data_IF_292788362363
#
_entry.id   IF_292788362363
#
_cell.length_a   1.000
_cell.length_b   1.000
_cell.length_c   1.000
_cell.angle_alpha   90.00
_cell.angle_beta   90.00
_cell.angle_gamma   90.00
#
_symmetry.space_group_name_H-M   'P 1'
#
loop_
_entity.id
_entity.type
_entity.pdbx_description
1 polymer ?
#
# COMPACT_ATOMS: atom_id res chain seq x y z
N UNK A 1 -33.83 44.88 45.64
CA UNK A 1 -33.39 45.84 44.22
C UNK A 1 -34.63 45.86 43.34
N UNK A 2 -34.85 47.58 42.73
CA UNK A 2 -35.38 47.32 41.32
C UNK A 2 -34.19 47.81 40.31
N UNK A 3 -34.21 47.31 38.84
CA UNK A 3 -33.23 47.34 37.88
C UNK A 3 -34.16 47.62 37.00
N UNK A 4 -33.87 49.31 36.01
CA UNK A 4 -34.33 49.19 35.26
C UNK A 4 -33.40 48.67 34.27
N UNK A 5 -34.13 48.51 32.94
CA UNK A 5 -33.63 48.01 31.74
C UNK A 5 -34.15 49.03 30.51
N UNK A 6 -33.04 49.40 29.80
CA UNK A 6 -33.07 50.23 28.42
C UNK A 6 -33.89 49.13 27.00
N UNK A 7 -34.93 50.08 26.35
CA UNK A 7 -35.32 49.54 25.04
C UNK A 7 -33.99 48.66 24.33
N UNK A 8 -32.93 48.83 24.07
CA UNK A 8 -31.97 48.53 23.63
C UNK A 8 -31.17 47.43 24.38
N UNK A 9 -31.01 47.17 25.62
CA UNK A 9 -30.80 45.96 26.26
C UNK A 9 -30.92 45.00 26.24
N UNK A 10 -29.09 44.40 25.49
CA UNK A 10 -29.77 42.12 25.51
C UNK A 10 -30.03 41.95 26.39
N UNK A 11 -29.83 40.29 26.48
CA UNK A 11 -30.06 39.27 27.75
C UNK A 11 -29.29 38.94 28.51
N UNK A 12 -27.88 39.17 27.78
CA UNK A 12 -26.53 39.12 28.13
C UNK A 12 -26.25 40.00 29.30
N UNK A 13 -26.62 41.17 28.86
CA UNK A 13 -26.38 42.49 30.07
C UNK A 13 -26.93 42.75 30.82
N UNK A 14 -28.69 42.07 30.35
CA UNK A 14 -29.86 42.05 31.94
C UNK A 14 -29.54 40.88 32.57
N UNK A 15 -28.98 39.93 32.27
CA UNK A 15 -28.59 39.05 33.04
C UNK A 15 -26.95 38.83 34.10
N UNK A 16 -25.79 39.88 33.09
CA UNK A 16 -25.19 40.00 34.16
C UNK A 16 -25.51 41.15 35.05
N UNK A 17 -26.55 42.25 35.07
CA UNK A 17 -26.92 43.18 36.65
C UNK A 17 -27.98 42.33 36.83
N UNK A 18 -28.44 41.45 36.75
CA UNK A 18 -29.05 40.84 37.49
C UNK A 18 -28.13 39.80 38.64
N UNK A 19 -26.90 39.59 38.42
CA UNK A 19 -26.01 38.47 38.77
C UNK A 19 -25.38 39.28 39.48
N UNK A 20 -25.01 40.36 39.38
CA UNK A 20 -23.82 41.43 40.55
C UNK A 20 -24.33 41.77 41.73
N UNK A 21 -25.83 41.56 41.54
CA UNK A 21 -26.78 42.33 42.29
C UNK A 21 -26.19 41.81 43.87
N UNK A 22 -26.70 41.52 45.10
CA UNK A 22 -26.52 41.12 45.95
C UNK A 22 -27.93 40.90 46.92
N UNK A 23 -29.01 41.43 46.65
CA UNK A 23 -30.48 41.23 47.04
C UNK A 23 -30.75 39.76 46.21
N UNK A 24 -31.64 38.69 47.00
CA UNK A 24 -32.04 38.00 46.83
C UNK A 24 -33.53 38.24 46.40
N UNK A 25 -34.19 39.44 46.44
CA UNK A 25 -35.45 40.21 45.61
C UNK A 25 -35.25 41.01 44.67
N UNK A 26 -35.22 40.93 43.40
CA UNK A 26 -35.44 41.70 41.87
C UNK A 26 -36.31 41.82 41.12
N UNK A 27 -36.88 43.04 41.25
CA UNK A 27 -37.78 43.86 40.19
C UNK A 27 -36.99 44.80 39.00
N UNK A 28 -37.40 43.68 37.79
CA UNK A 28 -37.25 43.94 36.69
C UNK A 28 -37.90 45.03 35.91
N UNK A 29 -37.51 46.33 35.96
CA UNK A 29 -38.77 47.45 35.15
C UNK A 29 -38.43 46.94 33.93
N UNK A 30 -39.14 46.84 32.90
CA UNK A 30 -38.78 46.32 31.49
C UNK A 30 -40.08 47.29 30.51
N UNK A 31 -39.39 48.27 29.84
CA UNK A 31 -40.46 49.45 28.75
C UNK A 31 -40.98 48.91 28.00
N UNK A 32 -42.24 49.24 27.34
CA UNK A 32 -42.57 48.77 26.06
C UNK A 32 -41.55 49.01 25.10
N UNK A 33 -42.02 47.62 24.24
CA UNK A 33 -40.45 47.72 22.67
C UNK A 33 -39.08 46.99 23.21
N UNK A 34 -38.67 46.63 24.65
CA UNK A 34 -37.78 45.78 24.49
C UNK A 34 -37.49 44.46 23.86
N UNK A 35 -36.14 44.15 22.83
CA UNK A 35 -36.51 43.32 21.61
C UNK A 35 -36.31 42.31 22.31
N UNK A 36 -35.25 42.18 23.54
CA UNK A 36 -34.83 40.98 24.04
C UNK A 36 -36.01 40.06 24.83
N UNK A 37 -36.28 40.81 25.55
CA UNK A 37 -37.57 40.36 26.42
C UNK A 37 -39.06 40.02 25.56
N UNK A 38 -39.05 40.29 24.36
CA UNK A 38 -40.14 39.69 23.73
C UNK A 38 -39.88 38.86 23.04
N UNK A 39 -39.11 37.94 23.12
CA UNK A 39 -38.95 36.63 22.43
C UNK A 39 -38.93 35.71 23.83
N UNK A 40 -39.45 34.85 23.75
CA UNK A 40 -40.02 33.54 24.46
C UNK A 40 -38.74 32.89 25.51
N UNK A 41 -37.89 32.27 24.35
CA UNK A 41 -37.12 32.08 24.86
C UNK A 41 -36.18 32.38 25.44
N UNK A 42 -35.77 33.84 25.44
CA UNK A 42 -35.39 34.62 26.00
C UNK A 42 -35.57 35.14 27.43
N UNK A 43 -36.67 35.26 27.73
CA UNK A 43 -37.93 34.77 29.26
C UNK A 43 -37.58 33.80 29.79
N UNK A 44 -37.67 32.47 28.81
CA UNK A 44 -37.44 31.35 29.65
C UNK A 44 -35.68 31.07 29.94
N UNK A 45 -35.06 31.92 29.19
CA UNK A 45 -33.13 31.72 29.67
C UNK A 45 -32.97 32.41 30.76
N UNK A 46 -33.87 33.81 30.87
CA UNK A 46 -34.02 34.50 31.95
C UNK A 46 -34.30 34.22 33.29
N UNK A 47 -35.27 33.72 33.37
CA UNK A 47 -35.82 32.92 34.14
C UNK A 47 -35.02 31.83 34.69
N UNK A 48 -34.32 30.68 34.17
CA UNK A 48 -33.44 29.98 34.21
C UNK A 48 -32.39 30.31 35.20
N UNK A 49 -31.59 31.77 34.36
CA UNK A 49 -30.26 32.00 35.31
C UNK A 49 -31.14 32.84 36.79
N UNK A 50 -31.76 33.59 36.80
CA UNK A 50 -32.25 34.27 38.21
C UNK A 50 -32.88 33.10 39.01
N UNK A 51 -33.28 31.52 38.97
CA UNK A 51 -33.65 30.11 39.77
C UNK A 51 -31.72 29.83 39.71
N UNK A 52 -31.18 29.86 38.78
CA UNK A 52 -29.51 29.17 38.96
C UNK A 52 -28.70 30.08 40.09
N UNK A 53 -29.06 31.21 39.89
CA UNK A 53 -28.60 32.35 41.16
C UNK A 53 -29.39 32.68 42.10
N UNK A 54 -29.97 31.73 42.53
CA UNK A 54 -30.95 32.06 43.91
C UNK A 54 -31.75 33.39 44.01
N UNK A 55 -32.48 33.48 42.64
CA UNK A 55 -32.73 35.03 42.93
C UNK A 55 -34.49 35.17 42.71
N UNK A 56 -35.12 35.88 43.35
CA UNK A 56 -36.64 36.19 43.22
C UNK A 56 -36.66 37.06 42.10
N UNK A 57 -37.08 37.04 41.29
CA UNK A 57 -37.20 37.63 39.93
C UNK A 57 -38.62 38.23 39.34
N UNK A 58 -38.81 39.84 39.71
CA UNK A 58 -40.67 39.79 39.63
C UNK A 58 -40.48 40.92 38.42
N UNK A 59 -40.69 40.89 37.02
CA UNK A 59 -41.21 41.79 35.98
C UNK A 59 -41.99 42.40 36.10
N UNK A 60 -41.84 44.03 36.25
CA UNK A 60 -42.48 45.08 35.78
C UNK A 60 -42.72 45.70 34.69
N UNK A 61 -43.97 45.39 33.43
CA UNK A 61 -44.25 46.05 32.34
C UNK A 61 -45.45 46.15 32.06
N UNK A 62 -45.53 47.38 31.36
CA UNK A 62 -46.79 47.30 30.74
C UNK A 62 -47.17 46.69 29.18
N UNK A 63 -45.68 45.84 28.91
CA UNK A 63 -45.91 44.99 27.25
C UNK A 63 -46.87 43.50 27.78
N UNK A 64 -48.38 43.63 26.66
CA UNK A 64 -48.74 42.09 26.59
C UNK A 64 -48.05 41.02 26.26
N UNK A 65 -47.02 41.26 25.72
CA UNK A 65 -46.73 40.10 25.11
C UNK A 65 -45.28 39.46 25.85
N UNK A 66 -44.52 40.48 26.62
CA UNK A 66 -43.78 40.36 28.01
C UNK A 66 -44.33 39.26 29.09
N UNK A 67 -45.69 40.43 28.82
CA UNK A 67 -46.29 39.65 29.97
C UNK A 67 -46.97 38.15 30.10
N UNK A 68 -47.46 37.71 28.86
CA UNK A 68 -47.35 36.61 28.17
C UNK A 68 -46.69 35.67 28.14
N UNK A 69 -45.21 35.69 27.89
CA UNK A 69 -44.34 34.87 28.40
C UNK A 69 -43.58 35.28 29.38
N UNK A 70 -43.95 35.69 29.97
CA UNK A 70 -43.19 36.16 31.46
C UNK A 70 -44.19 34.89 32.47
N UNK A 71 -45.42 35.12 32.33
CA UNK A 71 -46.32 33.60 32.88
C UNK A 71 -46.52 32.73 32.63
N UNK A 72 -46.37 32.38 30.90
CA UNK A 72 -45.79 31.22 30.77
C UNK A 72 -44.22 30.20 31.23
N UNK A 73 -43.64 31.05 31.56
CA UNK A 73 -42.29 30.54 32.55
C UNK A 73 -42.86 30.81 33.93
N UNK A 74 -43.80 30.75 34.73
CA UNK A 74 -44.25 31.10 35.90
C UNK A 74 -43.78 32.36 36.69
N UNK A 75 -42.93 33.18 35.90
CA UNK A 75 -42.61 34.26 36.76
C UNK A 75 -43.25 35.43 37.22
N UNK A 76 -43.32 36.21 38.32
CA UNK A 76 -44.07 36.76 38.65
C UNK A 76 -44.42 37.98 37.84
N UNK A 77 -45.58 38.95 37.57
CA UNK A 77 -45.59 39.83 36.84
C UNK A 77 -46.53 41.12 37.46
N UNK A 78 -46.07 42.26 37.61
CA UNK A 78 -46.19 43.46 38.24
C UNK A 78 -46.61 44.23 37.11
N UNK A 79 -48.21 44.56 36.86
CA UNK A 79 -48.38 45.56 35.22
C UNK A 79 -48.66 47.05 36.27
N UNK A 80 -47.92 47.42 35.17
CA UNK A 80 -47.28 48.89 35.27
C UNK A 80 -48.22 50.06 34.10
N UNK A 81 -48.80 50.41 34.75
CA UNK A 81 -50.23 51.29 33.71
C UNK A 81 -49.77 52.56 33.81
N UNK A 82 -48.95 52.77 33.89
CA UNK A 82 -47.77 54.02 34.13
C UNK A 82 -46.56 54.52 33.61
N UNK A 83 -46.06 53.68 32.73
CA UNK A 83 -44.82 53.39 31.31
C UNK A 83 -45.25 54.40 30.53
N UNK A 84 -46.54 55.43 30.44
CA UNK A 84 -46.06 56.36 29.39
C UNK A 84 -46.01 58.28 29.62
N UNK A 85 -45.17 58.58 29.82
CA UNK A 85 -44.48 59.64 30.91
C UNK A 85 -43.25 59.85 31.23
N UNK A 86 -42.24 61.19 30.50
CA UNK A 86 -41.31 61.62 30.53
C UNK A 86 -40.19 60.99 30.59
N UNK A 87 -39.31 61.65 29.59
CA UNK A 87 -38.82 63.06 30.24
C UNK A 87 -38.24 63.25 28.33
N UNK A 88 -38.86 64.16 27.96
CA UNK A 88 -37.69 65.17 26.71
C UNK A 88 -37.07 66.33 27.54
N UNK A 89 -35.80 66.56 26.86
CA UNK A 89 -34.95 67.31 27.55
C UNK A 89 -34.61 68.28 26.61
N UNK A 90 -35.03 69.45 26.78
CA UNK A 90 -34.07 70.62 26.52
C UNK A 90 -34.12 71.26 25.34
N UNK A 91 -34.81 72.05 24.77
CA UNK A 91 -34.96 73.14 24.08
C UNK A 91 -35.54 73.96 23.62
N UNK A 92 -35.04 75.44 23.95
CA UNK A 92 -36.03 76.38 24.19
C UNK A 92 -36.82 76.70 23.06
N UNK A 93 -38.12 77.25 22.74
CA UNK A 93 -38.54 78.72 22.80
C UNK A 93 -39.68 78.93 23.07
N UNK A 94 -39.87 80.15 23.62
CA UNK A 94 -40.87 81.27 23.82
C UNK A 94 -42.39 80.94 22.49
N UNK A 95 -43.64 80.92 23.42
CA UNK A 95 -44.69 80.95 23.09
C UNK A 95 -45.14 82.21 22.76
N UNK A 96 -46.23 82.08 21.80
CA UNK A 96 -47.20 82.73 20.94
C UNK A 96 -47.95 82.70 20.15
N UNK A 97 -49.14 82.34 20.55
CA UNK A 97 -50.79 82.12 19.78
C UNK A 97 -50.82 81.94 18.38
N UNK A 98 -51.74 81.23 18.08
CA UNK A 98 -52.77 81.09 17.21
C UNK A 98 -52.64 80.98 16.16
N UNK A 99 -52.92 79.98 14.72
CA UNK A 99 -53.81 80.03 14.45
C UNK A 99 -53.55 79.06 13.19
N UNK A 100 -54.65 77.94 13.43
CA UNK A 100 -55.06 77.61 11.95
C UNK A 100 -54.85 76.73 10.75
N UNK A 101 -53.83 75.75 10.28
CA UNK A 101 -53.66 75.27 9.06
C UNK A 101 -53.33 73.79 9.30
N UNK A 102 -53.71 72.63 10.28
CA UNK A 102 -53.84 71.22 10.22
C UNK A 102 -54.90 70.75 8.84
N UNK A 103 -53.83 70.65 7.11
CA UNK A 103 -53.85 69.86 6.51
C UNK A 103 -53.19 69.81 5.71
N UNK A 104 -52.24 70.60 5.61
CA UNK A 104 -50.94 70.43 4.85
C UNK A 104 -49.65 69.12 4.99
N UNK A 105 -49.22 69.45 6.51
CA UNK A 105 -48.11 68.64 6.81
C UNK A 105 -48.07 66.96 6.60
N UNK A 106 -49.93 66.49 6.76
CA UNK A 106 -49.98 65.14 6.94
C UNK A 106 -50.08 64.33 5.26
N UNK A 107 -50.10 65.36 4.29
CA UNK A 107 -50.10 65.18 2.91
C UNK A 107 -48.98 65.41 2.51
N UNK A 108 -47.58 66.00 3.18
CA UNK A 108 -46.40 65.94 2.86
C UNK A 108 -45.68 64.88 2.90
N UNK A 109 -46.36 64.88 4.82
CA UNK A 109 -45.32 63.45 5.36
C UNK A 109 -45.90 62.18 4.15
N UNK A 110 -46.82 61.94 3.54
CA UNK A 110 -47.81 60.93 2.91
C UNK A 110 -46.76 60.93 1.62
N UNK A 111 -46.85 62.18 0.96
CA UNK A 111 -45.68 62.11 -0.07
C UNK A 111 -44.84 61.23 0.43
N UNK A 112 -43.88 62.02 0.86
CA UNK A 112 -42.74 61.25 1.40
C UNK A 112 -42.47 60.04 1.63
N UNK A 113 -43.23 59.58 2.29
CA UNK A 113 -43.46 58.11 2.83
C UNK A 113 -43.79 57.01 1.78
N UNK A 114 -44.88 57.68 0.54
CA UNK A 114 -45.04 56.96 -0.65
C UNK A 114 -43.75 57.28 -1.76
N UNK A 115 -43.27 58.38 -1.36
CA UNK A 115 -41.88 58.77 -1.88
C UNK A 115 -40.67 57.49 -2.09
N UNK A 116 -40.54 57.48 -0.45
CA UNK A 116 -39.71 55.75 0.17
C UNK A 116 -40.14 55.01 -0.24
N UNK A 117 -41.47 54.86 -0.43
CA UNK A 117 -42.16 53.28 -0.64
C UNK A 117 -41.64 53.12 -2.04
N UNK A 118 -41.68 54.09 -3.06
CA UNK A 118 -41.89 53.53 -4.15
C UNK A 118 -40.42 53.82 -4.65
N UNK A 119 -39.18 54.55 -3.91
CA UNK A 119 -38.05 54.41 -4.54
C UNK A 119 -37.56 53.12 -3.99
N UNK A 120 -37.98 52.38 -2.59
CA UNK A 120 -37.63 51.01 -2.16
C UNK A 120 -38.16 49.85 -2.87
N UNK A 121 -39.43 50.02 -3.14
CA UNK A 121 -39.89 49.32 -4.53
C UNK A 121 -39.31 49.33 -6.06
N UNK A 122 -38.59 50.48 -6.50
CA UNK A 122 -38.49 50.74 -7.37
C UNK A 122 -36.69 50.25 -7.63
N UNK A 123 -35.78 50.53 -6.29
CA UNK A 123 -35.15 49.62 -5.58
C UNK A 123 -34.86 48.43 -5.94
N UNK A 124 -36.11 47.16 -5.11
CA UNK A 124 -36.03 45.93 -5.21
C UNK A 124 -36.36 45.83 -6.39
N UNK A 125 -37.40 46.36 -7.09
CA UNK A 125 -37.85 45.78 -8.84
C UNK A 125 -36.24 45.85 -9.70
N UNK A 126 -35.73 46.85 -8.96
CA UNK A 126 -34.26 46.92 -10.22
C UNK A 126 -33.04 46.13 -9.63
N UNK A 127 -33.26 45.33 -8.71
CA UNK A 127 -32.76 44.14 -8.05
C UNK A 127 -32.93 42.75 -8.49
N UNK A 128 -34.43 42.26 -9.14
CA UNK A 128 -34.61 41.44 -9.66
C UNK A 128 -34.20 40.95 -10.78
N UNK A 129 -34.25 39.22 -10.92
CA UNK A 129 -33.51 38.70 -12.22
C UNK A 129 -34.62 39.19 -13.10
N UNK A 130 -34.91 39.28 -14.42
CA UNK A 130 -35.99 39.47 -15.12
C UNK A 130 -35.65 38.71 -15.98
N UNK A 131 -34.64 38.13 -16.94
CA UNK A 131 -34.64 36.55 -17.23
C UNK A 131 -33.59 35.12 -16.87
N UNK A 132 -34.10 34.21 -16.53
CA UNK A 132 -33.81 32.89 -16.92
C UNK A 132 -33.36 32.46 -17.59
N UNK A 133 -31.46 32.04 -17.69
CA UNK A 133 -30.91 31.61 -18.76
C UNK A 133 -30.18 30.31 -18.39
N UNK A 134 -30.84 28.85 -19.08
CA UNK A 134 -30.70 27.61 -18.42
C UNK A 134 -29.20 27.57 -19.35
N UNK A 135 -28.02 26.95 -19.02
CA UNK A 135 -27.04 26.57 -19.43
C UNK A 135 -26.33 24.92 -18.84
N UNK A 136 -26.58 24.35 -20.24
CA UNK A 136 -25.65 22.73 -20.24
C UNK A 136 -24.56 22.82 -20.25
N UNK A 137 -23.65 22.22 -19.48
CA UNK A 137 -22.06 22.11 -19.48
C UNK A 137 -21.99 21.49 -20.88
N UNK A 138 -20.99 21.36 -20.91
CA UNK A 138 -20.24 20.34 -22.40
C UNK A 138 -19.65 19.35 -21.53
N UNK A 139 -20.39 17.66 -22.08
CA UNK A 139 -19.09 16.42 -21.73
C UNK A 139 -18.68 16.19 -22.39
N UNK A 140 -17.40 15.97 -22.12
CA UNK A 140 -16.61 15.16 -22.99
C UNK A 140 -16.17 13.99 -22.68
N UNK A 141 -15.73 12.84 -23.78
CA UNK A 141 -15.06 11.58 -23.03
C UNK A 141 -13.46 12.31 -23.47
N UNK A 142 -13.00 12.12 -22.44
CA UNK A 142 -10.88 12.62 -22.38
C UNK A 142 -10.74 11.77 -22.04
N UNK A 143 -9.98 10.85 -23.22
CA UNK A 143 -8.95 10.10 -22.75
C UNK A 143 -7.15 10.33 -22.92
N UNK A 144 -6.81 9.67 -21.51
CA UNK A 144 -5.25 9.91 -21.61
C UNK A 144 -4.28 8.85 -21.20
N UNK A 145 -3.08 8.88 -21.52
CA UNK A 145 -2.67 7.47 -20.87
C UNK A 145 -1.66 8.06 -20.30
N UNK A 146 -1.22 7.51 -18.97
CA UNK A 146 -0.30 7.53 -17.92
C UNK A 146 0.24 6.47 -17.96
N UNK A 147 1.82 7.33 -18.20
CA UNK A 147 2.95 6.45 -17.47
C UNK A 147 3.73 7.20 -16.33
N UNK A 148 3.97 5.89 -15.32
CA UNK A 148 4.29 6.46 -14.45
C UNK A 148 4.95 5.12 -13.26
N UNK A 149 5.83 5.57 -12.48
CA UNK A 149 6.50 4.44 -11.52
C UNK A 149 5.54 3.72 -11.06
N UNK A 150 5.92 2.35 -10.42
CA UNK A 150 4.43 1.53 -10.34
C UNK A 150 4.76 2.47 -8.52
N UNK A 151 5.83 2.69 -8.02
CA UNK A 151 6.67 2.56 -6.19
C UNK A 151 5.92 4.14 -6.04
N UNK A 152 5.73 4.78 -7.43
CA UNK A 152 5.38 6.27 -6.94
C UNK A 152 3.80 6.19 -6.81
N UNK A 153 3.17 5.81 -6.79
CA UNK A 153 1.35 5.93 -6.66
C UNK A 153 1.07 5.46 -5.71
N UNK A 154 0.76 6.58 -4.73
CA UNK A 154 -0.01 6.46 -3.25
C UNK A 154 -0.87 4.90 -4.28
N UNK A 155 -1.49 3.62 -3.12
CA UNK A 155 -2.36 2.53 -3.10
C UNK A 155 -1.36 1.44 -3.88
N UNK A 156 -0.06 1.42 -4.06
CA UNK A 156 0.47 0.67 -4.60
C UNK A 156 1.80 0.51 -3.53
N UNK A 157 1.63 -0.57 -2.99
CA UNK A 157 2.80 -0.90 -1.87
C UNK A 157 3.79 -2.46 -2.22
N UNK A 158 5.20 -2.20 -2.08
CA UNK A 158 6.05 -3.24 -1.70
C UNK A 158 5.58 -3.99 -0.96
N UNK A 159 5.33 -5.38 -0.78
CA UNK A 159 5.05 -6.07 0.16
C UNK A 159 6.38 -7.18 0.21
N UNK A 160 6.35 -7.51 1.30
CA UNK A 160 7.75 -8.67 1.06
C UNK A 160 7.33 -9.61 2.79
N UNK A 161 7.98 -10.43 2.35
CA UNK A 161 7.85 -11.86 3.15
C UNK A 161 8.89 -12.97 3.49
N UNK A 162 9.27 -13.46 4.41
CA UNK A 162 10.27 -14.46 4.01
C UNK A 162 9.66 -15.62 5.18
N UNK A 163 9.95 -16.62 4.74
CA UNK A 163 10.33 -18.14 5.11
C UNK A 163 11.62 -18.95 5.45
N UNK A 164 11.97 -19.64 6.13
CA UNK A 164 13.20 -20.59 6.06
C UNK A 164 12.28 -21.69 5.92
N UNK A 165 13.23 -22.19 4.66
CA UNK A 165 12.64 -23.92 4.26
C UNK A 165 14.01 -24.70 4.19
N UNK A 166 13.60 -25.85 3.95
CA UNK A 166 14.49 -27.05 4.09
C UNK A 166 13.78 -28.12 3.12
N UNK A 167 14.05 -28.36 2.20
CA UNK A 167 13.97 -29.72 1.79
C UNK A 167 14.63 -30.55 1.20
N UNK A 168 14.53 -32.31 1.64
CA UNK A 168 15.30 -33.20 1.61
C UNK A 168 14.78 -34.29 0.17
N UNK A 169 16.14 -34.77 -0.46
CA UNK A 169 15.72 -35.97 -1.26
C UNK A 169 16.90 -36.89 -1.04
N UNK A 170 15.94 -38.27 -1.36
CA UNK A 170 17.13 -39.70 -1.41
C UNK A 170 18.45 -39.01 -2.16
N UNK A 171 19.78 -39.91 -1.40
CA UNK A 171 21.02 -39.80 -1.99
C UNK A 171 20.69 -40.82 -3.36
N UNK A 172 21.47 -40.83 -3.89
CA UNK A 172 21.45 -41.54 -5.65
C UNK A 172 22.80 -42.14 -5.70
N UNK A 173 23.59 -41.24 -5.25
CA UNK A 173 25.38 -41.57 -5.65
C UNK A 173 25.53 -42.53 -4.82
N UNK A 174 26.26 -43.66 -5.58
CA UNK A 174 27.10 -44.85 -4.65
C UNK A 174 28.73 -44.65 -4.58
N UNK A 175 29.27 -44.99 -3.74
CA UNK A 175 31.06 -45.24 -3.72
C UNK A 175 31.28 -46.73 -3.51
N UNK A 176 31.97 -47.08 -3.74
CA UNK A 176 33.02 -48.05 -3.41
C UNK A 176 33.99 -48.29 -2.95
N UNK A 177 33.98 -48.13 -1.60
CA UNK A 177 35.19 -48.26 -0.41
C UNK A 177 35.34 -50.01 -0.13
N UNK A 178 37.01 -49.94 -0.55
CA UNK A 178 37.41 -51.07 0.27
C UNK A 178 37.57 -51.49 1.66
N UNK A 179 36.82 -52.21 2.28
CA UNK A 179 36.94 -52.39 3.65
C UNK A 179 38.24 -53.50 4.45
N UNK A 180 38.70 -54.49 3.55
CA UNK A 180 39.53 -55.48 3.47
C UNK A 180 40.42 -55.54 2.67
N UNK A 181 41.83 -56.02 2.86
CA UNK A 181 42.63 -56.07 2.01
C UNK A 181 43.26 -57.74 1.64
N UNK A 182 43.11 -57.92 0.28
CA UNK A 182 43.67 -59.10 -0.10
C UNK A 182 44.79 -59.65 0.15
N UNK A 183 44.65 -61.15 0.89
CA UNK A 183 46.24 -61.58 1.29
C UNK A 183 46.13 -62.95 0.05
N UNK A 184 47.44 -63.61 0.00
CA UNK A 184 47.36 -64.88 -0.37
C UNK A 184 49.25 -64.82 -0.17
N UNK A 185 50.10 -66.03 -1.48
CA UNK A 185 51.30 -66.56 -1.19
C UNK A 185 51.57 -66.08 -2.62
N UNK A 186 52.89 -66.12 -3.07
CA UNK A 186 53.63 -65.81 -4.25
C UNK A 186 55.13 -66.88 -3.65
N UNK A 187 55.30 -67.64 -5.14
CA UNK A 187 56.24 -68.10 -5.36
C UNK A 187 57.36 -67.44 -6.26
N UNK A 188 58.53 -66.70 -5.68
CA UNK A 188 59.88 -66.02 -5.62
C UNK A 188 60.40 -67.20 -6.26
N UNK A 189 61.08 -67.37 -7.57
CA UNK A 189 62.09 -68.06 -8.48
C UNK A 189 63.30 -68.11 -9.03
N UNK A 190 64.46 -68.10 -8.16
CA UNK A 190 65.57 -67.43 -8.48
C UNK A 190 66.27 -68.63 -9.78
N UNK A 191 66.77 -67.62 -10.73
CA UNK A 191 67.45 -68.38 -11.86
C UNK A 191 68.90 -68.32 -12.08
N UNK A 192 69.43 -67.07 -10.87
CA UNK A 192 70.83 -66.61 -10.71
C UNK A 192 71.69 -67.46 -9.33
N UNK A 193 73.10 -67.59 -9.55
CA UNK A 193 73.89 -68.41 -9.02
C UNK A 193 74.07 -67.45 -7.56
N UNK A 194 73.19 -66.44 -7.34
CA UNK A 194 73.27 -65.57 -6.05
C UNK A 194 71.96 -66.27 -5.35
N UNK A 195 72.19 -66.09 -3.72
CA UNK A 195 70.80 -66.25 -3.32
C UNK A 195 70.42 -64.32 -3.47
N UNK A 196 68.84 -64.49 -3.28
CA UNK A 196 68.05 -62.96 -3.09
C UNK A 196 67.74 -62.77 -2.12
N UNK A 197 68.08 -61.75 -1.47
CA UNK A 197 67.11 -61.42 0.14
C UNK A 197 65.97 -60.01 -0.14
N UNK A 198 64.58 -60.93 -0.24
CA UNK A 198 64.08 -60.05 -0.20
C UNK A 198 63.12 -59.28 1.02
N UNK A 199 63.02 -58.29 0.55
CA UNK A 199 62.76 -57.45 2.13
C UNK A 199 61.08 -57.94 2.90
N UNK A 200 60.73 -57.27 3.58
CA UNK A 200 59.20 -56.99 3.78
C UNK A 200 59.02 -55.68 3.39
N UNK A 201 57.93 -55.75 3.14
CA UNK A 201 57.10 -54.75 2.54
C UNK A 201 57.30 -54.55 0.86
N UNK A 202 58.47 -54.89 0.45
CA UNK A 202 59.10 -55.13 -1.23
C UNK A 202 57.68 -55.40 -2.12
N UNK A 203 57.13 -54.42 -3.19
CA UNK A 203 56.52 -54.37 -3.92
C UNK A 203 56.18 -55.03 -4.76
N UNK A 204 55.01 -56.17 -5.29
CA UNK A 204 54.82 -56.84 -6.79
C UNK A 204 53.81 -56.62 -7.14
N UNK A 205 54.02 -57.10 -8.71
CA UNK A 205 52.69 -56.28 -9.37
C UNK A 205 52.29 -57.44 -9.98
N UNK A 206 50.79 -57.05 -10.63
CA UNK A 206 50.05 -57.59 -11.75
C UNK A 206 50.40 -57.15 -12.75
N UNK A 207 50.11 -57.99 -14.22
CA UNK A 207 49.88 -56.75 -15.44
C UNK A 207 48.79 -55.88 -15.56
N UNK A 208 47.81 -55.87 -14.68
CA UNK A 208 46.77 -54.46 -14.57
C UNK A 208 47.46 -54.10 -13.77
N UNK A 209 48.40 -53.44 -13.05
CA UNK A 209 48.63 -52.35 -12.19
C UNK A 209 48.34 -52.65 -10.94
N UNK A 210 47.86 -53.97 -10.06
CA UNK A 210 47.53 -54.20 -8.79
C UNK A 210 48.59 -54.91 -8.04
N UNK A 211 48.65 -53.80 -6.89
CA UNK A 211 50.00 -53.87 -5.85
C UNK A 211 49.75 -55.06 -5.10
N UNK A 212 50.95 -55.28 -4.74
CA UNK A 212 51.05 -56.55 -2.91
C UNK A 212 52.38 -56.00 -2.59
N UNK A 213 52.40 -56.36 -1.48
CA UNK A 213 53.72 -55.90 -0.34
C UNK A 213 54.05 -57.62 0.15
N UNK A 214 55.06 -57.80 0.63
CA UNK A 214 55.31 -58.82 1.20
C UNK A 214 55.50 -58.80 2.67
N UNK A 215 54.72 -59.67 3.27
CA UNK A 215 54.37 -59.44 5.00
C UNK A 215 55.78 -59.61 5.63
N UNK A 216 56.72 -60.67 5.07
CA UNK A 216 57.67 -61.01 6.14
C UNK A 216 59.16 -61.36 5.07
N UNK A 217 60.11 -61.09 5.36
CA UNK A 217 61.46 -61.54 4.96
C UNK A 217 61.57 -62.71 4.45
N UNK A 218 62.19 -62.87 3.24
CA UNK A 218 62.28 -63.82 2.46
C UNK A 218 63.63 -64.46 1.23
N UNK A 219 64.38 -65.23 1.81
CA UNK A 219 65.61 -65.64 1.36
C UNK A 219 65.00 -66.18 -0.18
N UNK A 220 65.55 -66.02 -1.14
CA UNK A 220 65.55 -67.16 -2.36
C UNK A 220 66.66 -67.82 -2.53
N UNK A 221 66.73 -69.08 -2.46
CA UNK A 221 68.37 -69.51 -2.76
C UNK A 221 68.69 -69.59 -4.21
N UNK A 222 70.01 -69.27 -4.27
CA UNK A 222 70.81 -69.57 -5.75
C UNK A 222 69.97 -71.22 -6.45
N UNK A 223 70.22 -71.06 -8.07
CA UNK A 223 69.70 -72.28 -8.49
C UNK A 223 70.77 -73.50 -8.29
N UNK A 224 70.61 -74.60 -8.39
CA UNK A 224 71.19 -75.77 -7.82
C UNK A 224 71.63 -76.72 -9.20
N UNK A 225 72.84 -77.04 -8.90
CA UNK A 225 73.05 -78.26 -10.02
C UNK A 225 72.37 -79.57 -9.66
N UNK A 226 71.39 -80.24 -10.01
CA UNK A 226 70.80 -81.81 -10.09
C UNK A 226 72.50 -82.63 -10.70
N UNK A 227 72.92 -83.76 -10.06
CA UNK A 227 73.80 -84.96 -10.02
C UNK A 227 72.95 -86.12 -10.32
N UNK A 228 73.36 -86.92 -11.38
CA UNK A 228 72.80 -88.76 -11.26
C UNK A 228 74.17 -89.19 -11.71
N UNK A 229 74.70 -89.78 -10.82
CA UNK A 229 76.00 -90.81 -10.35
C UNK A 229 77.24 -89.23 -11.27
N UNK A 230 77.71 -88.36 -10.73
CA UNK A 230 78.34 -87.33 -10.83
C UNK A 230 77.83 -87.19 -12.07
N UNK A 231 77.34 -87.22 -12.99
CA UNK A 231 77.10 -86.41 -14.06
C UNK A 231 75.83 -85.49 -14.19
N UNK A 232 75.98 -84.02 -14.42
CA UNK A 232 74.97 -82.76 -13.97
C UNK A 232 74.13 -83.15 -15.16
N UNK A 233 72.62 -83.49 -14.56
CA UNK A 233 71.68 -83.88 -15.52
C UNK A 233 70.15 -82.66 -15.29
N UNK A 234 70.37 -81.66 -14.52
CA UNK A 234 69.61 -80.50 -14.73
C UNK A 234 70.07 -79.37 -13.81
N UNK A 235 69.51 -78.11 -14.03
CA UNK A 235 69.20 -77.14 -12.91
C UNK A 235 67.90 -77.04 -11.77
N UNK A 236 67.97 -76.90 -10.99
CA UNK A 236 66.72 -76.57 -10.26
C UNK A 236 66.75 -74.96 -9.60
N UNK A 237 65.95 -73.97 -10.11
CA UNK A 237 65.56 -73.25 -9.96
C UNK A 237 65.52 -73.22 -8.23
N UNK A 238 65.97 -72.22 -7.60
CA UNK A 238 65.71 -71.64 -6.31
C UNK A 238 64.28 -71.26 -6.03
N UNK A 239 63.48 -71.94 -5.13
CA UNK A 239 62.26 -71.43 -5.12
C UNK A 239 61.93 -71.24 -3.39
N UNK A 240 60.99 -70.15 -2.85
CA UNK A 240 60.24 -69.81 -1.95
C UNK A 240 59.42 -69.01 -1.90
N UNK A 241 58.44 -69.62 -0.91
CA UNK A 241 57.18 -68.97 -0.77
C UNK A 241 57.02 -67.62 -0.18
N UNK A 242 56.38 -66.74 -0.22
CA UNK A 242 55.98 -65.72 0.73
C UNK A 242 54.68 -65.10 0.66
N UNK A 243 54.27 -64.34 1.61
CA UNK A 243 52.66 -64.35 2.32
C UNK A 243 52.89 -62.96 1.24
N UNK A 244 51.94 -62.34 1.11
CA UNK A 244 51.68 -61.19 0.19
C UNK A 244 50.09 -60.44 0.91
N UNK A 245 50.26 -58.68 1.04
CA UNK A 245 48.83 -58.51 1.06
C UNK A 245 48.62 -57.50 0.36
N UNK A 246 47.53 -57.30 -0.43
CA UNK A 246 47.23 -55.88 -1.14
C UNK A 246 47.40 -54.36 -0.59
N UNK A 247 48.00 -53.95 -1.71
CA UNK A 247 48.40 -52.51 -1.16
C UNK A 247 47.23 -51.43 -0.49
N UNK A 248 46.02 -51.81 -1.57
CA UNK A 248 44.94 -50.83 -1.50
C UNK A 248 43.59 -51.86 -1.18
N UNK A 249 42.91 -51.79 -0.22
CA UNK A 249 41.75 -52.71 0.44
C UNK A 249 40.46 -52.33 -0.51
N UNK A 250 40.02 -53.81 -0.59
CA UNK A 250 38.89 -53.68 -1.66
C UNK A 250 38.70 -55.20 -2.48
N UNK A 251 38.05 -55.68 -3.56
CA UNK A 251 37.79 -56.41 -3.89
C UNK A 251 38.93 -56.62 -4.89
N UNK A 252 38.92 -55.44 -5.57
CA UNK A 252 40.16 -55.52 -6.63
C UNK A 252 41.68 -56.05 -6.27
N UNK A 253 41.94 -56.35 -5.10
CA UNK A 253 42.94 -56.90 -4.73
C UNK A 253 42.77 -58.67 -5.11
N UNK A 254 41.54 -59.19 -5.43
CA UNK A 254 41.02 -60.80 -5.28
C UNK A 254 41.65 -61.13 -6.58
N UNK A 255 42.97 -61.40 -7.12
CA UNK A 255 43.28 -61.95 -8.46
C UNK A 255 43.36 -63.32 -8.40
N UNK A 256 43.40 -63.73 -9.70
CA UNK A 256 43.21 -65.18 -9.83
C UNK A 256 44.68 -65.31 -10.22
N UNK A 257 45.42 -66.86 -9.51
CA UNK A 257 46.49 -67.46 -9.91
C UNK A 257 47.39 -67.09 -11.65
N UNK A 258 48.54 -66.69 -11.04
CA UNK A 258 49.33 -66.37 -12.09
C UNK A 258 49.25 -64.72 -12.37
N UNK A 259 48.34 -64.34 -11.88
CA UNK A 259 48.22 -62.69 -12.28
C UNK A 259 49.44 -61.87 -11.79
N UNK A 260 49.94 -62.26 -10.77
CA UNK A 260 51.21 -61.71 -10.52
C UNK A 260 52.07 -62.04 -10.51
N UNK A 261 52.90 -61.29 -11.81
CA UNK A 261 53.96 -61.45 -12.67
C UNK A 261 55.14 -60.76 -12.09
N UNK A 262 55.25 -59.64 -11.34
CA UNK A 262 56.77 -59.17 -11.50
C UNK A 262 56.64 -58.50 -9.88
N UNK A 263 57.91 -58.21 -9.35
CA UNK A 263 58.23 -58.03 -8.30
C UNK A 263 59.67 -56.85 -8.49
N UNK A 264 59.39 -55.58 -7.97
CA UNK A 264 60.12 -54.26 -8.17
C UNK A 264 61.87 -54.27 -7.29
N UNK A 265 62.37 -54.02 -7.90
CA UNK A 265 64.07 -54.01 -7.47
C UNK A 265 64.38 -55.62 -7.26
N UNK A 266 64.17 -56.16 -7.68
CA UNK A 266 64.78 -57.86 -8.16
C UNK A 266 64.51 -59.02 -9.27
N UNK A 267 65.45 -59.61 -10.05
CA UNK A 267 65.70 -59.97 -11.01
C UNK A 267 65.28 -62.07 -10.54
N UNK A 268 63.95 -61.81 -10.53
CA UNK A 268 63.25 -63.04 -9.77
C UNK A 268 61.81 -62.95 -10.99
N UNK A 269 61.67 -64.46 -10.57
CA UNK A 269 60.30 -64.96 -11.45
C UNK A 269 59.32 -65.19 -10.57
N UNK A 270 58.09 -64.33 -10.65
CA UNK A 270 57.13 -64.26 -9.53
C UNK A 270 55.82 -65.24 -10.24
N UNK A 271 55.37 -65.42 -9.09
CA UNK A 271 53.50 -66.57 -9.70
C UNK A 271 52.71 -66.79 -8.54
N UNK A 272 51.85 -65.82 -7.94
CA UNK A 272 50.93 -66.51 -7.06
C UNK A 272 50.28 -67.76 -7.64
N UNK A 273 50.18 -69.26 -7.09
CA UNK A 273 49.85 -70.65 -7.17
C UNK A 273 48.56 -70.63 -6.65
N UNK A 274 48.46 -70.08 -6.18
CA UNK A 274 47.04 -69.79 -5.74
C UNK A 274 46.19 -68.36 -5.77
N UNK A 275 44.80 -68.07 -5.78
CA UNK A 275 44.29 -67.24 -6.13
C UNK A 275 44.76 -66.22 -4.87
N UNK A 276 44.28 -65.05 -4.63
CA UNK A 276 44.30 -64.08 -3.23
C UNK A 276 42.87 -63.81 -3.13
N UNK A 277 42.77 -63.69 -1.94
CA UNK A 277 41.38 -63.54 -1.36
C UNK A 277 41.64 -62.56 -0.01
N UNK A 278 39.56 -62.50 0.46
CA UNK A 278 39.91 -61.47 1.35
C UNK A 278 39.64 -59.94 1.63
N UNK A 279 40.14 -59.49 0.15
CA UNK A 279 39.52 -58.42 -0.18
C UNK A 279 38.05 -57.80 -0.15
N UNK A 280 37.21 -57.44 0.28
CA UNK A 280 35.87 -57.25 0.79
C UNK A 280 35.47 -55.33 0.37
N UNK A 281 34.40 -55.28 -0.24
CA UNK A 281 34.03 -54.19 -0.67
C UNK A 281 32.73 -53.15 -0.16
N UNK A 282 32.22 -52.41 0.27
CA UNK A 282 31.24 -51.72 0.76
C UNK A 282 30.76 -50.29 0.02
N UNK A 283 29.73 -50.66 -0.45
CA UNK A 283 28.79 -49.87 -1.15
C UNK A 283 28.24 -48.41 -0.39
N UNK A 284 28.84 -47.49 -0.34
CA UNK A 284 28.36 -46.30 0.67
C UNK A 284 27.29 -45.43 -0.46
N UNK A 285 26.00 -45.17 0.33
CA UNK A 285 25.43 -43.83 -0.16
C UNK A 285 25.72 -42.34 -0.16
N UNK A 286 26.08 -41.87 -1.47
CA UNK A 286 26.62 -40.29 -1.46
C UNK A 286 25.71 -39.70 -1.98
N UNK A 287 26.10 -38.24 -1.52
CA UNK A 287 25.55 -37.15 -2.14
C UNK A 287 26.19 -36.51 -3.88
N UNK A 288 24.89 -36.68 -4.30
CA UNK A 288 25.76 -36.63 -6.00
C UNK A 288 24.82 -35.25 -6.55
N UNK A 289 25.74 -34.68 -7.52
CA UNK A 289 25.46 -32.73 -7.59
C UNK A 289 24.13 -32.69 -8.12
N UNK A 290 23.19 -33.84 -8.87
CA UNK A 290 21.84 -34.07 -9.68
C UNK A 290 20.82 -34.37 -7.81
N UNK A 291 21.16 -34.87 -6.87
CA UNK A 291 20.24 -35.25 -5.72
C UNK A 291 19.98 -33.73 -5.47
N UNK A 292 21.25 -32.87 -5.06
CA UNK A 292 21.59 -31.39 -4.47
C UNK A 292 20.81 -30.74 -5.22
N UNK A 293 20.81 -30.73 -6.42
CA UNK A 293 20.11 -30.17 -7.16
C UNK A 293 18.71 -30.35 -7.35
N UNK A 294 17.88 -31.03 -7.13
CA UNK A 294 17.09 -31.74 -6.90
C UNK A 294 16.23 -31.48 -5.41
N UNK A 295 16.84 -30.95 -4.36
CA UNK A 295 16.46 -30.64 -3.28
C UNK A 295 16.43 -29.25 -3.40
N UNK A 296 17.24 -28.43 -4.15
CA UNK A 296 17.32 -26.90 -4.13
C UNK A 296 16.19 -26.73 -5.04
N UNK A 297 15.34 -27.42 -6.03
CA UNK A 297 14.25 -26.92 -6.94
C UNK A 297 13.00 -27.36 -6.24
N UNK A 298 13.20 -28.20 -5.02
CA UNK A 298 12.27 -28.64 -4.19
C UNK A 298 11.93 -27.12 -3.25
N UNK A 299 13.12 -26.74 -2.64
CA UNK A 299 13.23 -25.37 -2.07
C UNK A 299 12.72 -24.00 -2.36
N UNK A 300 12.97 -24.39 -3.97
CA UNK A 300 12.38 -22.96 -5.20
C UNK A 300 10.98 -23.27 -4.71
N UNK A 301 10.12 -24.29 -5.58
CA UNK A 301 8.63 -24.46 -5.87
C UNK A 301 7.85 -24.46 -4.63
N UNK A 302 8.43 -25.17 -3.13
CA UNK A 302 8.22 -24.53 -2.02
C UNK A 302 7.57 -23.24 -1.60
N UNK A 303 8.88 -23.29 -1.67
CA UNK A 303 9.26 -21.69 -1.15
C UNK A 303 8.35 -20.41 -2.01
N UNK A 304 8.01 -20.85 -3.21
CA UNK A 304 6.90 -20.04 -4.31
C UNK A 304 5.72 -20.30 -3.44
N UNK A 305 5.42 -20.92 -3.40
CA UNK A 305 3.84 -21.55 -3.05
C UNK A 305 3.80 -20.82 -1.55
N UNK A 306 4.40 -21.20 -0.48
CA UNK A 306 4.38 -20.55 0.76
C UNK A 306 4.64 -19.54 0.82
N UNK A 307 5.69 -18.35 0.18
CA UNK A 307 5.32 -16.85 0.21
C UNK A 307 4.38 -16.76 -0.72
N UNK A 308 3.66 -17.35 -1.67
CA UNK A 308 2.47 -16.86 -2.50
C UNK A 308 1.11 -16.66 -1.52
N UNK A 309 0.98 -17.94 -0.83
CA UNK A 309 0.12 -18.29 0.16
C UNK A 309 -0.12 -17.50 1.39
N UNK A 310 1.54 -17.17 2.15
CA UNK A 310 1.84 -15.51 3.10
C UNK A 310 1.66 -14.36 2.51
N UNK A 311 1.80 -14.03 1.54
CA UNK A 311 1.45 -12.60 0.28
C UNK A 311 0.03 -12.84 0.82
N UNK A 312 -0.92 -13.46 0.11
CA UNK A 312 -2.40 -13.69 -0.17
C UNK A 312 -3.33 -13.34 1.19
N UNK A 313 -2.41 -13.43 2.30
CA UNK A 313 -2.74 -13.35 3.90
C UNK A 313 -2.81 -11.84 4.16
N UNK A 314 -2.23 -11.40 3.81
CA UNK A 314 -1.58 -10.16 3.93
C UNK A 314 -2.38 -9.02 3.58
N UNK A 315 -3.01 -9.59 1.95
CA UNK A 315 -3.62 -8.86 1.32
C UNK A 315 -4.72 -8.28 1.72
N UNK A 316 -5.67 -8.41 3.06
CA UNK A 316 -6.05 -7.26 3.58
C UNK A 316 -7.77 -6.74 2.66
N UNK A 317 -7.85 -7.02 1.62
CA UNK A 317 -8.95 -6.37 0.66
C UNK A 317 -7.87 -5.74 -0.54
N UNK A 318 -6.67 -5.74 -0.61
CA UNK A 318 -5.82 -5.25 -1.71
C UNK A 318 -5.63 -6.35 -3.11
N UNK A 319 -4.84 -6.21 -4.15
CA UNK A 319 -4.96 -6.83 -4.84
C UNK A 319 -3.39 -6.80 -5.24
N UNK A 320 -2.96 -8.39 -5.26
CA UNK A 320 -1.71 -9.00 -5.67
C UNK A 320 -1.22 -8.64 -6.82
N UNK A 321 0.17 -7.94 -7.51
CA UNK A 321 0.11 -7.60 -8.85
C UNK A 321 1.06 -9.11 -8.86
N UNK A 322 0.26 -10.54 -9.63
CA UNK A 322 0.81 -11.77 -9.89
C UNK A 322 2.62 -11.16 -10.55
N UNK A 323 2.58 -10.95 -11.44
CA UNK A 323 3.24 -10.28 -12.66
C UNK A 323 4.59 -10.24 -11.89
N UNK A 324 4.47 -8.85 -10.70
CA UNK A 324 5.63 -8.31 -9.86
C UNK A 324 6.27 -9.44 -8.73
N UNK A 325 5.49 -10.47 -8.86
CA UNK A 325 6.10 -11.48 -7.68
C UNK A 325 7.38 -12.20 -7.97
N UNK A 326 8.38 -11.75 -7.44
CA UNK A 326 10.47 -12.10 -7.04
C UNK A 326 10.21 -12.83 -6.15
N UNK A 327 11.14 -13.91 -6.31
CA UNK A 327 11.68 -14.88 -5.74
C UNK A 327 13.12 -14.82 -5.04
N UNK A 328 13.62 -14.76 -4.21
CA UNK A 328 15.19 -14.03 -4.11
C UNK A 328 15.50 -15.50 -2.19
N UNK A 329 16.83 -16.23 -3.05
CA UNK A 329 16.57 -17.23 -2.27
C UNK A 329 18.05 -17.35 -1.59
N UNK A 330 18.28 -17.26 -0.21
CA UNK A 330 19.46 -16.80 0.27
C UNK A 330 19.62 -18.62 1.14
N UNK A 331 20.91 -19.60 0.31
CA UNK A 331 20.98 -20.58 0.59
C UNK A 331 21.73 -20.54 2.08
N UNK A 332 21.21 -20.73 3.12
CA UNK A 332 22.07 -20.84 4.63
C UNK A 332 22.83 -22.36 4.84
N UNK A 333 22.36 -23.55 4.06
CA UNK A 333 23.04 -24.55 4.30
C UNK A 333 22.60 -26.27 3.14
N UNK A 334 23.44 -26.93 2.83
CA UNK A 334 23.17 -27.78 1.75
C UNK A 334 24.09 -29.13 2.09
N UNK A 335 23.77 -30.44 1.42
CA UNK A 335 24.76 -31.42 1.22
C UNK A 335 25.67 -31.22 0.54
N UNK A 336 27.12 -31.76 0.35
CA UNK A 336 28.03 -31.66 -0.26
C UNK A 336 28.45 -32.36 -1.11
N UNK A 337 28.93 -32.46 -2.54
CA UNK A 337 29.74 -33.75 -3.29
C UNK A 337 30.03 -34.80 -2.65
N UNK A 338 30.16 -36.33 -3.09
CA UNK A 338 30.51 -37.31 -1.86
C UNK A 338 30.03 -37.24 -0.52
N UNK A 339 29.80 -36.37 -0.08
CA UNK A 339 29.21 -36.47 1.19
C UNK A 339 28.42 -38.05 1.56
N UNK A 340 28.98 -38.99 2.31
CA UNK A 340 28.12 -39.99 3.11
C UNK A 340 26.70 -39.82 3.90
N UNK A 341 25.70 -40.07 3.36
CA UNK A 341 24.37 -39.67 3.35
C UNK A 341 23.78 -40.57 2.55
N UNK A 342 22.59 -41.09 3.34
CA UNK A 342 21.13 -41.15 2.68
C UNK A 342 20.30 -40.16 2.36
N UNK A 343 20.35 -39.17 2.69
CA UNK A 343 19.84 -38.04 2.54
C UNK A 343 20.65 -37.00 2.07
N UNK A 344 20.08 -36.40 1.19
CA UNK A 344 20.17 -35.10 0.65
C UNK A 344 19.57 -33.78 0.84
N UNK A 345 19.92 -32.56 1.68
CA UNK A 345 18.99 -31.82 2.08
C UNK A 345 19.65 -30.43 1.25
N UNK A 346 18.38 -29.43 1.02
CA UNK A 346 18.93 -27.65 0.82
C UNK A 346 18.01 -26.99 2.00
N UNK A 347 18.69 -26.40 2.23
CA UNK A 347 18.04 -25.33 3.20
C UNK A 347 18.57 -23.53 2.99
N UNK A 348 17.36 -22.86 2.78
CA UNK A 348 17.38 -21.74 2.38
C UNK A 348 16.50 -20.52 2.72
N UNK A 349 16.49 -19.39 3.30
CA UNK A 349 15.53 -18.18 3.55
C UNK A 349 15.29 -17.88 1.83
N UNK A 350 13.96 -17.91 1.86
CA UNK A 350 13.31 -17.64 0.92
C UNK A 350 12.76 -16.06 1.04
N UNK A 351 12.70 -15.39 0.02
CA UNK A 351 12.34 -13.86 0.66
C UNK A 351 11.17 -13.88 -0.86
N UNK A 352 9.84 -13.49 -0.49
CA UNK A 352 8.97 -13.10 -1.92
C UNK A 352 8.84 -11.67 -1.65
N UNK A 353 8.75 -11.02 -2.79
CA UNK A 353 8.20 -9.51 -3.22
C UNK A 353 7.17 -9.27 -4.03
N UNK A 354 6.74 -8.46 -3.86
CA UNK A 354 5.65 -8.19 -4.57
C UNK A 354 4.49 -7.06 -4.77
N UNK A 355 3.73 -6.27 -5.40
CA UNK A 355 3.16 -5.09 -5.53
C UNK A 355 1.73 -5.54 -4.89
N UNK A 356 1.32 -4.66 -3.88
CA UNK A 356 -0.07 -4.86 -3.51
C UNK A 356 -0.78 -3.34 -3.82
N UNK A 357 -2.16 -3.77 -4.54
CA UNK A 357 -2.81 -2.89 -5.08
C UNK A 357 -4.32 -2.34 -3.84
N UNK A 358 -4.23 -1.24 -3.30
CA UNK A 358 -5.32 -1.09 -2.75
C UNK A 358 -6.04 0.06 -4.30
N UNK A 359 -7.34 -0.23 -4.41
CA UNK A 359 -8.06 0.04 -5.85
C UNK A 359 -8.52 1.49 -5.54
N UNK A 360 -8.68 1.81 -4.33
CA UNK A 360 -9.33 2.60 -3.78
C UNK A 360 -8.64 4.10 -3.81
N UNK A 361 -7.62 3.49 -3.42
CA UNK A 361 -6.51 4.54 -3.34
C UNK A 361 -5.96 4.66 -4.50
N UNK A 362 -5.47 3.58 -5.44
CA UNK A 362 -4.96 3.74 -6.65
C UNK A 362 -5.39 5.11 -7.79
N UNK A 363 -7.44 4.45 -7.59
CA UNK A 363 -8.41 5.38 -8.61
C UNK A 363 -8.42 6.90 -8.30
N UNK A 364 -8.22 6.79 -6.95
CA UNK A 364 -8.03 8.68 -6.31
C UNK A 364 -6.55 9.05 -6.93
N UNK A 365 -5.37 8.32 -6.69
CA UNK A 365 -4.12 8.91 -7.07
C UNK A 365 -4.23 9.15 -8.58
N UNK A 366 -4.75 8.00 -9.09
CA UNK A 366 -5.26 8.87 -10.81
C UNK A 366 -5.85 9.50 -11.24
N UNK A 367 -6.96 10.19 -10.57
CA UNK A 367 -7.77 11.24 -11.14
C UNK A 367 -7.19 12.25 -10.52
N UNK A 368 -6.24 12.43 -9.55
CA UNK A 368 -5.57 13.45 -9.20
C UNK A 368 -4.55 14.23 -10.60
N UNK A 369 -3.94 13.30 -10.90
CA UNK A 369 -3.01 12.88 -11.77
C UNK A 369 -3.95 13.15 -12.89
N UNK A 370 -4.68 12.92 -13.50
CA UNK A 370 -5.65 12.96 -14.48
C UNK A 370 -6.01 14.28 -14.88
N UNK A 371 -6.77 15.11 -13.50
CA UNK A 371 -7.08 16.58 -13.38
C UNK A 371 -5.96 17.47 -13.63
N UNK A 372 -4.42 17.51 -13.81
CA UNK A 372 -3.56 17.68 -14.19
C UNK A 372 -3.28 18.28 -15.32
N UNK A 373 -3.91 17.10 -16.47
CA UNK A 373 -4.19 16.90 -17.71
C UNK A 373 -5.16 17.76 -18.48
N UNK A 374 -6.42 17.92 -17.78
CA UNK A 374 -7.37 18.70 -18.22
C UNK A 374 -7.51 19.79 -18.77
N UNK A 375 -8.09 19.94 -19.99
CA UNK A 375 -7.83 21.30 -20.69
C UNK A 375 -8.33 22.31 -19.78
N UNK A 376 -7.91 23.44 -20.01
CA UNK A 376 -8.91 25.02 -19.36
C UNK A 376 -9.95 24.57 -19.69
N UNK A 377 -10.61 25.53 -18.81
CA UNK A 377 -12.33 25.42 -18.60
C UNK A 377 -12.99 24.50 -18.85
N UNK A 378 -12.50 23.24 -18.23
CA UNK A 378 -13.14 21.95 -18.24
C UNK A 378 -12.35 21.20 -16.45
N UNK A 379 -13.45 20.21 -15.68
CA UNK A 379 -13.00 19.98 -14.87
C UNK A 379 -13.46 18.18 -15.25
N UNK A 380 -12.41 17.12 -14.53
CA UNK A 380 -12.53 15.94 -14.39
C UNK A 380 -13.70 15.54 -13.25
N UNK A 381 -14.06 14.59 -13.68
CA UNK A 381 -15.72 14.02 -12.80
C UNK A 381 -14.78 12.74 -12.16
N UNK A 382 -14.19 12.99 -11.35
CA UNK A 382 -13.50 11.74 -10.46
C UNK A 382 -14.38 10.42 -10.48
N UNK A 383 -15.68 10.31 -10.54
CA UNK A 383 -16.38 8.75 -10.37
C UNK A 383 -16.40 8.11 -12.05
N UNK A 384 -16.08 9.02 -12.80
CA UNK A 384 -16.16 8.37 -14.17
C UNK A 384 -14.70 8.20 -14.60
N UNK A 385 -13.87 7.48 -13.93
CA UNK A 385 -12.81 7.60 -14.31
C UNK A 385 -12.90 6.10 -14.53
N UNK A 386 -12.16 5.34 -15.87
CA UNK A 386 -12.43 4.22 -15.92
C UNK A 386 -10.95 3.55 -16.84
N UNK A 387 -10.68 2.00 -16.77
CA UNK A 387 -9.15 1.85 -17.21
C UNK A 387 -9.51 1.02 -18.47
N UNK A 388 -8.72 1.63 -19.68
CA UNK A 388 -9.20 0.73 -20.81
C UNK A 388 -8.65 -0.26 -21.08
N UNK A 389 -6.91 -0.05 -20.45
CA UNK A 389 -5.85 -1.28 -20.06
C UNK A 389 -4.91 -0.35 -19.48
N UNK A 390 -4.65 -1.75 -18.35
CA UNK A 390 -3.46 -1.99 -17.67
C UNK A 390 -2.47 -2.67 -17.68
N UNK A 391 -1.14 -2.15 -18.30
CA UNK A 391 0.07 -3.18 -18.24
C UNK A 391 1.48 -2.46 -17.57
N UNK A 392 1.76 -3.67 -17.12
CA UNK A 392 3.29 -2.74 -16.29
C UNK A 392 4.44 -3.37 -17.30
N UNK A 393 5.44 -2.65 -17.18
CA UNK A 393 6.64 -2.66 -17.79
C UNK A 393 7.88 -3.22 -16.76
N UNK A 394 8.83 -4.00 -16.80
CA UNK A 394 9.79 -4.13 -16.20
C UNK A 394 11.14 -3.62 -17.15
N UNK A 395 11.48 -2.61 -16.23
CA UNK A 395 12.83 -1.63 -17.02
C UNK A 395 13.92 -1.37 -15.60
N UNK A 396 15.28 -1.09 -16.45
CA UNK A 396 16.51 -1.12 -15.25
C UNK A 396 16.09 0.04 -13.56
N UNK A 397 14.89 0.29 -14.16
CA UNK A 397 14.74 1.87 -12.78
C UNK A 397 13.48 1.13 -11.95
N UNK A 398 13.27 0.10 -12.77
CA UNK A 398 11.97 -0.22 -11.72
C UNK A 398 11.00 -1.02 -12.67
N UNK A 399 9.53 -1.20 -11.83
CA UNK A 399 8.19 -1.75 -13.08
C UNK A 399 7.93 -0.03 -13.31
N UNK A 400 7.36 0.11 -14.35
CA UNK A 400 6.72 1.43 -14.93
C UNK A 400 5.60 1.11 -15.12
N UNK A 401 4.19 1.64 -14.84
CA UNK A 401 2.92 1.71 -15.12
C UNK A 401 2.06 2.29 -16.20
N UNK A 402 2.15 1.73 -16.75
CA UNK A 402 1.49 2.47 -18.02
C UNK A 402 -0.76 2.10 -17.99
N UNK A 403 -1.44 3.50 -17.72
CA UNK A 403 -2.46 3.20 -17.65
C UNK A 403 -3.19 3.95 -18.82
N UNK A 404 -4.42 3.21 -19.56
CA UNK A 404 -4.62 3.97 -20.71
C UNK A 404 -6.13 4.01 -19.74
N UNK A 405 -6.53 5.30 -19.32
CA UNK A 405 -7.77 6.04 -19.08
C UNK A 405 -8.62 6.37 -19.66
N UNK A 406 -9.82 6.18 -19.45
CA UNK A 406 -10.63 7.05 -20.12
C UNK A 406 -12.17 7.87 -19.12
N UNK A 407 -11.99 9.65 -19.20
CA UNK A 407 -13.15 9.49 -18.09
C UNK A 407 -14.17 10.95 -18.75
N UNK A 408 -15.05 11.29 -18.12
CA UNK A 408 -16.05 12.50 -18.13
C UNK A 408 -14.82 13.81 -17.71
N UNK A 409 -15.16 14.83 -19.10
CA UNK A 409 -14.41 15.97 -18.53
C UNK A 409 -15.86 16.98 -18.59
N UNK A 410 -16.42 17.51 -17.32
CA UNK A 410 -17.51 18.78 -17.70
C UNK A 410 -16.72 19.72 -17.92
N UNK A 411 -17.49 21.03 -19.13
CA UNK A 411 -16.94 22.45 -18.84
C UNK A 411 -17.36 23.08 -17.68
N UNK A 412 -16.68 24.01 -17.15
CA UNK A 412 -16.48 24.79 -15.83
C UNK A 412 -17.41 26.23 -16.44
N UNK A 413 -18.51 26.22 -15.60
CA UNK A 413 -19.29 27.76 -16.24
C UNK A 413 -19.41 28.80 -15.08
N UNK A 414 -18.64 29.96 -15.53
CA UNK A 414 -18.76 31.11 -14.58
C UNK A 414 -19.84 31.85 -14.81
N UNK A 415 -20.68 31.89 -14.21
CA UNK A 415 -22.02 32.37 -14.41
C UNK A 415 -22.31 33.84 -14.20
N UNK A 416 -21.17 34.46 -13.66
CA UNK A 416 -21.16 36.23 -13.06
C UNK A 416 -20.41 36.65 -14.94
N UNK A 417 -19.50 36.00 -15.41
CA UNK A 417 -18.81 36.13 -16.53
C UNK A 417 -19.42 35.38 -18.05
N UNK A 418 -20.47 34.43 -18.11
CA UNK A 418 -21.69 34.38 -18.74
C UNK A 418 -22.17 35.55 -19.25
N UNK A 419 -23.17 35.72 -17.74
CA UNK A 419 -24.17 36.70 -17.60
C UNK A 419 -23.65 38.07 -18.48
N UNK A 420 -22.27 38.53 -17.98
CA UNK A 420 -21.68 39.65 -18.81
C UNK A 420 -21.45 39.34 -20.19
N UNK A 421 -21.30 38.22 -20.55
CA UNK A 421 -21.13 38.33 -21.88
C UNK A 421 -22.43 38.02 -23.04
N UNK A 422 -23.58 37.61 -21.98
CA UNK A 422 -25.45 37.21 -22.22
C UNK A 422 -25.80 38.74 -22.37
N UNK A 423 -25.60 39.40 -21.41
CA UNK A 423 -26.08 41.15 -21.32
C UNK A 423 -26.33 41.63 -22.39
N UNK A 424 -27.43 42.03 -23.26
CA UNK A 424 -27.67 42.94 -24.37
C UNK A 424 -27.37 42.17 -25.64
N UNK A 425 -27.40 41.05 -25.77
CA UNK A 425 -27.54 40.58 -26.66
C UNK A 425 -28.58 40.10 -27.20
N UNK A 426 -28.61 39.65 -28.48
CA UNK A 426 -29.95 39.34 -29.11
C UNK A 426 -29.78 37.93 -29.13
N UNK A 427 -30.77 36.78 -29.86
CA UNK A 427 -30.93 35.36 -30.00
C UNK A 427 -29.75 34.96 -30.79
N UNK A 428 -29.65 35.31 -32.36
CA UNK A 428 -28.44 35.37 -33.08
C UNK A 428 -27.10 35.84 -32.68
N UNK A 429 -27.36 36.21 -31.46
CA UNK A 429 -25.51 36.61 -31.06
C UNK A 429 -24.98 35.77 -30.36
N UNK A 430 -26.17 34.68 -29.65
CA UNK A 430 -25.40 33.86 -28.50
C UNK A 430 -24.77 32.51 -28.71
N UNK A 431 -25.08 32.02 -30.43
CA UNK A 431 -24.27 31.21 -31.28
C UNK A 431 -22.62 32.04 -31.07
N UNK A 432 -22.41 32.88 -30.84
CA UNK A 432 -21.14 33.80 -31.37
C UNK A 432 -20.38 33.34 -29.19
N UNK A 433 -21.17 33.61 -28.40
CA UNK A 433 -20.60 33.46 -27.04
C UNK A 433 -20.88 32.15 -27.08
N UNK A 434 -21.56 30.92 -27.64
CA UNK A 434 -21.43 29.68 -27.26
C UNK A 434 -19.73 29.55 -27.82
N UNK A 435 -19.40 29.98 -28.68
CA UNK A 435 -18.21 29.62 -29.57
C UNK A 435 -17.06 30.04 -28.81
N UNK A 436 -17.33 31.14 -27.84
CA UNK A 436 -16.18 32.04 -26.76
C UNK A 436 -16.00 31.03 -25.83
N UNK A 437 -17.25 30.20 -25.51
CA UNK A 437 -17.03 29.49 -23.94
C UNK A 437 -17.23 27.95 -24.43
N UNK A 438 -16.14 27.20 -24.61
CA UNK A 438 -15.75 26.27 -24.92
C UNK A 438 -16.41 24.94 -24.17
N UNK A 439 -16.35 25.22 -22.88
CA UNK A 439 -17.26 24.62 -21.64
C UNK A 439 -18.31 24.63 -21.81
N UNK A 440 -19.39 25.40 -22.57
CA UNK A 440 -21.13 25.56 -22.60
C UNK A 440 -21.13 24.42 -23.94
N UNK A 441 -22.22 23.37 -23.45
CA UNK A 441 -23.12 22.87 -24.74
C UNK A 441 -23.88 23.52 -25.09
N UNK A 442 -24.97 24.36 -24.40
CA UNK A 442 -26.27 24.78 -25.25
C UNK A 442 -26.33 25.73 -23.94
N UNK A 443 -26.81 26.88 -24.36
CA UNK A 443 -28.07 27.71 -23.82
C UNK A 443 -29.36 28.49 -24.36
N UNK A 444 -29.90 28.28 -23.48
CA UNK A 444 -31.39 28.67 -23.97
C UNK A 444 -31.69 29.41 -22.64
N UNK A 445 -33.09 30.37 -23.15
CA UNK A 445 -33.71 31.04 -21.79
C UNK A 445 -35.47 30.59 -22.00
N UNK A 446 -35.39 30.07 -20.32
CA UNK A 446 -36.15 29.42 -20.06
C UNK A 446 -37.09 30.56 -19.84
N UNK A 447 -37.29 31.87 -19.02
CA UNK A 447 -38.09 32.79 -19.08
C UNK A 447 -37.22 34.48 -19.38
N UNK A 448 -38.27 35.27 -19.93
CA UNK A 448 -37.40 35.94 -19.63
C UNK A 448 -38.15 37.08 -21.52
N UNK A 449 -37.72 38.10 -22.17
CA UNK A 449 -37.50 38.55 -23.76
C UNK A 449 -36.98 37.76 -24.00
N UNK A 450 -37.57 37.01 -25.20
CA UNK A 450 -36.71 36.25 -25.97
C UNK A 450 -35.92 37.07 -27.18
N UNK A 451 -36.49 38.10 -27.75
CA UNK A 451 -35.76 38.63 -28.98
C UNK A 451 -34.01 39.34 -28.66
N UNK A 452 -34.78 39.84 -27.15
CA UNK A 452 -33.32 40.74 -26.60
C UNK A 452 -33.06 40.37 -25.27
N UNK A 453 -32.14 40.10 -24.82
CA UNK A 453 -31.67 40.20 -23.41
C UNK A 453 -31.68 41.08 -22.51
N UNK A 454 -32.00 41.06 -21.14
CA UNK A 454 -31.87 42.42 -20.42
C UNK A 454 -29.76 42.96 -20.45
N UNK A 455 -29.76 44.34 -20.97
CA UNK A 455 -29.01 45.00 -20.83
C UNK A 455 -27.57 45.10 -19.17
N UNK A 456 -28.42 44.69 -18.40
CA UNK A 456 -27.75 44.46 -17.01
C UNK A 456 -27.85 43.08 -16.63
N UNK A 457 -25.87 42.46 -16.37
CA UNK A 457 -26.01 40.81 -16.24
C UNK A 457 -26.32 40.71 -15.20
N UNK A 458 -27.09 41.58 -13.89
CA UNK A 458 -27.68 40.97 -12.89
C UNK A 458 -28.67 41.19 -13.26
N UNK A 459 -29.79 40.89 -14.39
CA UNK A 459 -30.64 40.85 -14.77
C UNK A 459 -31.06 39.79 -15.24
N UNK A 460 -30.01 38.94 -15.15
CA UNK A 460 -29.55 37.59 -15.68
C UNK A 460 -29.63 36.86 -14.92
N UNK A 461 -30.30 35.39 -14.69
CA UNK A 461 -30.32 34.67 -13.73
C UNK A 461 -29.77 33.24 -14.60
N UNK A 462 -28.35 33.08 -14.64
CA UNK A 462 -27.84 31.52 -14.91
C UNK A 462 -28.14 30.45 -13.78
N UNK A 463 -28.30 29.48 -15.08
CA UNK A 463 -29.00 28.17 -14.26
C UNK A 463 -28.21 26.89 -15.00
N UNK A 464 -27.45 26.81 -14.33
CA UNK A 464 -26.60 25.36 -14.46
C UNK A 464 -27.58 24.30 -14.77
N UNK A 465 -27.25 23.71 -15.37
CA UNK A 465 -28.28 22.20 -15.50
C UNK A 465 -27.21 21.50 -14.98
N UNK A 466 -27.75 20.37 -14.12
CA UNK A 466 -26.98 18.75 -13.36
C UNK A 466 -26.69 18.00 -14.77
N UNK A 467 -25.93 17.77 -15.33
CA UNK A 467 -25.36 16.30 -16.03
C UNK A 467 -25.81 15.07 -15.41
N UNK A 468 -26.90 14.19 -16.22
CA UNK A 468 -27.02 12.76 -15.73
C UNK A 468 -25.22 12.39 -16.28
N UNK A 469 -24.41 11.16 -15.57
CA UNK A 469 -23.38 10.87 -15.82
C UNK A 469 -23.16 9.33 -16.08
#
# INVERSE_FOLDING_TARGET
MIIYVDPADELNTIVHRIRLEEDSEIVLVVPPENWALRDRINIKLLAKYAKDSQKNLVIKTGDPLIIKHAEAVELRVIRDESAAAVEDGDEEAVEVKHRNRQSRDRVERLIVLLLIAASVLGLAYYHLPKAVIVVSPKQETFKYTLQVPLDGLDGIELASVQTLLTRRTPATGRKIVGISRAVGAVTLINQSQSEAAVAKGTILETGSGILFRTTKDVVVPAVTTQYFMDIPTGLTAGKAEVEIEAVEAGSQGNVAAGRIVAIRGYDLEVRNSDPTSGGEDVVLEVAVREDIERAQNLVRRDGEQELRDALIVQLGGRLMIDETFKIDIEWTNMSQVDEETSEVFASGICVGKAYLVDLDQLSRATAALLAEAVPDGFVLVPETVSFDSVSINETEAGYQLNLRTQAVIRGVIDEATLAQQLAGREDEEIDTVLIANPGVARIYVESGPQDKLPQLPRWLKIKVEEPVY
#
